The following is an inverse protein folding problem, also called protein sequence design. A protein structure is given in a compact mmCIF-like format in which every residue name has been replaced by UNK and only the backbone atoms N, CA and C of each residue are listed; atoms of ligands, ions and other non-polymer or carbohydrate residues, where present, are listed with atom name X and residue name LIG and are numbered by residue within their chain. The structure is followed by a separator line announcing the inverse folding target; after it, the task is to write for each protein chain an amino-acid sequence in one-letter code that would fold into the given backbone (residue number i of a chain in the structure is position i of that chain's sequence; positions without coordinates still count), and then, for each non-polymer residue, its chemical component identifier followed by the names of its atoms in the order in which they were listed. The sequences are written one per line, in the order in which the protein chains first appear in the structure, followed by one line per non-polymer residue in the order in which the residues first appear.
data_IF_314647689225
#
_entry.id   IF_314647689225
#
_cell.length_a   1.000
_cell.length_b   1.000
_cell.length_c   1.000
_cell.angle_alpha   90.00
_cell.angle_beta   90.00
_cell.angle_gamma   90.00
#
_symmetry.space_group_name_H-M   'P 1'
#
loop_
_entity.id
_entity.type
_entity.pdbx_description
1 polymer ?
#
# COMPACT_ATOMS: atom_id res chain seq x y z
N UNK A 1 -8.61 7.39 -2.00
CA UNK A 1 -9.03 8.63 -2.06
C UNK A 1 -10.54 9.25 -2.13
N UNK A 2 -10.97 9.67 -0.83
CA UNK A 2 -12.17 9.95 -0.91
C UNK A 2 -12.92 10.91 -1.78
N UNK A 3 -14.15 10.83 -2.13
CA UNK A 3 -15.26 11.32 -3.16
C UNK A 3 -14.56 13.12 -2.88
N UNK A 4 -14.91 13.18 -1.71
CA UNK A 4 -14.80 14.70 -1.11
C UNK A 4 -13.56 15.41 -1.68
N UNK A 5 -12.45 14.39 -1.45
CA UNK A 5 -11.03 14.92 -2.18
C UNK A 5 -11.05 15.29 -3.08
N UNK A 6 -12.01 14.28 -4.21
CA UNK A 6 -12.35 14.89 -5.49
C UNK A 6 -12.64 15.88 -6.15
N UNK A 7 -13.83 16.57 -5.47
CA UNK A 7 -14.37 17.79 -5.27
C UNK A 7 -13.20 19.10 -5.03
N UNK A 8 -12.35 19.00 -4.20
CA UNK A 8 -11.27 19.88 -3.72
C UNK A 8 -10.08 19.95 -4.86
N UNK A 9 -9.87 19.40 -6.10
CA UNK A 9 -8.76 19.06 -6.12
C UNK A 9 -9.06 19.20 -7.84
N UNK A 10 -8.81 20.29 -8.63
CA UNK A 10 -8.45 20.24 -9.75
C UNK A 10 -7.19 21.59 -10.66
N UNK A 11 -6.98 20.04 -11.60
CA UNK A 11 -6.03 20.54 -12.25
C UNK A 11 -5.74 20.83 -13.55
N UNK A 12 -4.51 21.65 -13.83
CA UNK A 12 -4.81 21.76 -15.42
C UNK A 12 -4.25 21.01 -16.07
N UNK A 13 -3.33 19.87 -16.25
CA UNK A 13 -3.24 18.82 -16.35
C UNK A 13 -3.60 17.74 -16.10
N UNK A 14 -3.69 16.62 -16.69
CA UNK A 14 -3.83 15.13 -15.87
C UNK A 14 -2.88 14.38 -14.86
N UNK A 15 -3.04 13.77 -14.18
CA UNK A 15 -2.34 13.10 -13.08
C UNK A 15 -2.43 12.12 -12.56
N UNK A 16 -1.78 10.78 -12.80
CA UNK A 16 -1.53 9.49 -12.21
C UNK A 16 -1.89 9.49 -11.14
N UNK A 17 -2.59 8.34 -10.10
CA UNK A 17 -2.74 9.07 -8.59
C UNK A 17 -1.62 7.79 -8.26
N UNK A 18 -0.93 8.23 -7.26
CA UNK A 18 0.03 7.09 -6.74
C UNK A 18 -0.69 6.63 -5.36
N UNK A 19 -0.04 5.43 -5.27
CA UNK A 19 -0.47 4.24 -4.04
C UNK A 19 1.00 3.64 -3.76
N UNK A 20 0.51 3.26 -2.22
CA UNK A 20 2.42 2.75 -1.59
C UNK A 20 1.72 0.97 -1.40
N UNK A 21 2.31 -0.17 -1.63
CA UNK A 21 2.44 -1.38 -1.03
C UNK A 21 3.54 -1.65 -0.27
N UNK A 22 3.25 -2.42 0.81
CA UNK A 22 4.28 -3.11 1.26
C UNK A 22 4.25 -4.23 1.31
N UNK A 23 5.53 -5.03 1.35
CA UNK A 23 6.04 -6.51 0.99
C UNK A 23 6.23 -6.76 2.44
N UNK A 24 5.37 -7.30 2.97
CA UNK A 24 6.33 -7.49 4.65
C UNK A 24 6.18 -9.11 4.52
N UNK A 25 7.91 -9.37 5.18
CA UNK A 25 8.29 -10.62 4.93
C UNK A 25 8.27 -10.78 6.82
N UNK A 26 7.39 -11.91 7.46
CA UNK A 26 7.68 -12.03 8.24
C UNK A 26 8.48 -13.79 8.87
N UNK A 27 9.29 -13.87 9.68
CA UNK A 27 9.87 -15.36 10.13
C UNK A 27 10.15 -15.88 11.07
N UNK A 28 9.33 -16.52 11.24
CA UNK A 28 9.03 -17.56 12.75
C UNK A 28 10.03 -18.43 12.90
N UNK A 29 10.86 -18.39 12.36
CA UNK A 29 12.62 -19.53 12.58
C UNK A 29 12.14 -21.04 11.57
N UNK A 30 11.27 -21.12 11.33
CA UNK A 30 11.00 -22.26 10.09
C UNK A 30 10.98 -21.87 9.00
N UNK A 31 10.14 -20.69 8.72
CA UNK A 31 9.03 -20.86 7.35
C UNK A 31 8.88 -19.20 6.98
N UNK A 32 9.62 -18.93 6.26
CA UNK A 32 9.08 -17.38 5.61
C UNK A 32 7.53 -17.22 5.14
N UNK A 33 6.96 -15.60 6.03
CA UNK A 33 5.56 -15.67 5.08
C UNK A 33 5.61 -14.26 5.05
N UNK A 34 4.62 -13.76 4.03
CA UNK A 34 4.16 -12.60 3.66
C UNK A 34 2.74 -12.39 3.77
N UNK A 35 2.65 -10.48 4.71
CA UNK A 35 1.63 -10.40 5.31
C UNK A 35 0.72 -9.99 3.95
N UNK A 36 -0.34 -10.68 4.02
CA UNK A 36 -1.58 -10.13 2.98
C UNK A 36 -2.73 -9.79 3.75
N UNK A 37 -3.53 -9.03 3.36
CA UNK A 37 -5.00 -8.22 3.60
C UNK A 37 -5.61 -8.88 2.76
N UNK A 38 -7.25 -9.21 3.06
CA UNK A 38 -8.12 -9.61 2.54
C UNK A 38 -8.72 -7.99 1.96
N UNK A 39 -9.29 -8.20 0.81
CA UNK A 39 -10.06 -6.65 0.36
C UNK A 39 -11.13 -6.36 0.90
N UNK A 40 -12.00 -5.73 1.11
CA UNK A 40 -13.17 -5.25 1.45
C UNK A 40 -14.08 -4.57 0.72
N UNK A 41 -13.32 -4.27 -0.42
CA UNK A 41 -14.28 -3.09 -1.46
C UNK A 41 -14.17 -3.62 -2.92
N UNK A 42 -14.47 -3.23 -3.88
CA UNK A 42 -14.62 -3.39 -4.92
C UNK A 42 -12.88 -2.96 -5.87
N UNK A 43 -12.16 -3.26 -6.70
CA UNK A 43 -12.23 -4.04 -7.13
C UNK A 43 -11.71 -5.39 -6.68
N UNK A 44 -12.53 -6.30 -7.12
CA UNK A 44 -11.22 -7.61 -6.30
C UNK A 44 -11.88 -7.70 -4.96
N UNK A 45 -13.15 -7.74 -4.21
CA UNK A 45 -13.67 -7.48 -3.22
C UNK A 45 -13.31 -9.87 -2.74
N UNK A 46 -12.60 -9.66 -1.40
CA UNK A 46 -12.45 -11.20 -1.08
C UNK A 46 -11.24 -11.74 -1.36
N UNK A 47 -10.95 -10.57 -2.42
CA UNK A 47 -8.96 -11.35 -2.77
C UNK A 47 -8.17 -10.84 -1.96
N UNK A 48 -6.58 -11.46 -1.69
CA UNK A 48 -5.89 -10.93 -0.95
C UNK A 48 -5.17 -10.63 -1.74
N UNK A 49 -4.65 -9.43 -1.04
CA UNK A 49 -3.56 -8.55 -1.21
C UNK A 49 -2.22 -7.66 -0.11
N UNK A 50 -1.39 -7.12 -1.04
CA UNK A 50 -0.69 -6.68 -0.03
C UNK A 50 -0.63 -5.10 0.61
N UNK A 51 -1.01 -5.08 2.28
CA UNK A 51 -0.82 -3.82 2.47
C UNK A 51 -0.89 -2.95 1.72
N UNK A 52 -1.71 -1.59 1.58
CA UNK A 52 -1.51 0.02 0.79
C UNK A 52 -3.07 0.30 0.70
N UNK A 53 -2.34 1.62 0.15
CA UNK A 53 -3.44 2.16 -0.37
C UNK A 53 -3.10 3.42 -1.08
N UNK A 54 -3.92 4.52 -1.50
CA UNK A 54 -3.72 5.89 -2.00
C UNK A 54 -3.14 6.67 -0.99
N UNK A 55 -1.68 7.06 -1.43
CA UNK A 55 -0.93 8.23 -0.90
C UNK A 55 -2.10 9.41 -0.35
N UNK A 56 -1.96 10.40 0.60
CA UNK A 56 -2.71 11.41 1.12
C UNK A 56 -1.66 12.69 0.50
N UNK A 57 -2.46 13.91 0.48
CA UNK A 57 -2.08 15.21 -0.34
C UNK A 57 -0.61 15.53 0.88
N UNK A 58 -1.02 15.02 2.25
CA UNK A 58 -0.22 16.16 2.80
C UNK A 58 1.29 15.05 3.74
N UNK A 59 1.23 13.49 2.94
CA UNK A 59 2.22 13.03 3.15
C UNK A 59 2.97 12.23 2.30
N UNK A 60 4.06 11.41 2.62
CA UNK A 60 5.14 11.03 1.99
C UNK A 60 4.76 9.89 1.77
N UNK A 61 5.51 8.96 0.25
CA UNK A 61 5.09 7.87 0.38
C UNK A 61 5.72 6.92 1.31
N UNK A 62 6.22 6.76 2.24
CA UNK A 62 6.94 6.44 3.20
C UNK A 62 6.02 6.66 4.51
N UNK A 63 5.67 7.66 5.03
CA UNK A 63 4.77 8.06 5.77
C UNK A 63 3.37 7.46 5.28
N UNK A 64 2.84 7.61 4.32
CA UNK A 64 1.62 7.08 3.65
C UNK A 64 1.51 5.19 3.95
N UNK A 65 2.93 4.91 3.29
CA UNK A 65 2.78 3.16 3.40
C UNK A 65 2.95 2.72 5.16
N UNK A 66 3.68 3.44 5.74
CA UNK A 66 3.33 3.36 7.31
C UNK A 66 2.00 3.16 7.68
N UNK A 67 1.55 4.21 7.44
CA UNK A 67 -0.02 4.64 7.98
C UNK A 67 -0.96 3.55 7.43
N UNK A 68 -0.95 3.29 6.21
CA UNK A 68 -1.49 1.78 5.76
C UNK A 68 -1.45 0.72 6.68
N UNK A 69 -0.02 0.45 6.41
CA UNK A 69 0.00 -0.97 7.25
C UNK A 69 -0.15 -0.91 8.60
N UNK A 70 -0.25 0.36 9.11
CA UNK A 70 -0.86 0.28 10.84
C UNK A 70 -2.06 0.16 10.54
N UNK A 71 -3.30 0.56 9.68
CA UNK A 71 -4.68 0.70 9.46
C UNK A 71 -4.86 -0.27 9.25
N UNK A 72 -4.47 -1.35 8.40
CA UNK A 72 -4.62 -3.01 7.58
C UNK A 72 -4.62 -3.40 9.02
N UNK A 73 -3.19 -3.53 9.44
CA UNK A 73 -2.92 -4.86 10.09
C UNK A 73 -2.30 -4.21 11.53
N UNK A 74 -2.45 -3.60 11.92
CA UNK A 74 -1.84 -2.64 13.22
C UNK A 74 -0.13 -2.62 13.72
N UNK A 75 0.72 -3.26 12.62
CA UNK A 75 2.16 -3.26 12.33
C UNK A 75 1.95 -1.78 12.44
N UNK A 76 3.19 -1.27 13.27
CA UNK A 76 3.55 -0.03 14.33
C UNK A 76 4.78 -0.12 13.89
N UNK A 77 6.05 0.62 13.78
CA UNK A 77 7.11 0.85 13.96
C UNK A 77 8.03 0.06 12.88
N UNK A 78 7.78 -0.68 11.71
CA UNK A 78 8.04 -1.23 10.76
C UNK A 78 9.55 -0.16 10.34
N UNK A 79 10.72 -1.15 10.11
CA UNK A 79 11.41 -0.47 9.12
C UNK A 79 11.08 -0.96 7.87
N UNK A 80 10.52 0.01 6.94
CA UNK A 80 10.58 -0.43 5.80
C UNK A 80 11.55 0.37 4.89
N UNK A 81 11.47 -0.32 3.38
CA UNK A 81 12.56 0.40 2.62
C UNK A 81 11.77 0.10 1.49
N UNK A 82 11.88 1.59 0.48
CA UNK A 82 11.37 1.01 -0.92
C UNK A 82 12.53 0.27 -1.97
N UNK A 83 11.84 -0.64 -2.71
CA UNK A 83 12.64 -1.46 -3.57
C UNK A 83 12.19 -1.51 -5.24
N UNK A 84 10.82 -0.12 -5.32
CA UNK A 84 10.43 -0.21 -6.61
C UNK A 84 9.51 0.56 -7.06
N UNK A 85 9.39 1.21 -7.69
CA UNK A 85 8.13 2.41 -8.31
C UNK A 85 7.86 1.44 -10.03
N UNK A 86 6.29 1.00 -9.48
CA UNK A 86 5.42 0.40 -11.10
C UNK A 86 4.97 1.49 -11.55
N UNK A 87 5.83 1.52 -12.78
CA UNK A 87 4.53 2.52 -13.92
C UNK A 87 3.74 2.62 -14.94
N UNK A 88 3.88 1.09 -15.16
CA UNK A 88 3.05 0.32 -16.76
C UNK A 88 1.39 1.19 -16.19
N UNK A 89 0.82 1.47 -17.34
CA UNK A 89 -0.08 2.48 -17.78
C UNK A 89 -1.79 1.83 -17.57
N UNK A 90 -1.35 0.61 -17.90
CA UNK A 90 -2.50 -0.14 -17.57
C UNK A 90 -2.75 -1.36 -16.48
N UNK A 91 -1.81 -1.16 -15.69
CA UNK A 91 -1.73 -2.57 -14.57
C UNK A 91 -2.80 -2.10 -13.38
N UNK A 92 -3.43 -0.97 -13.53
CA UNK A 92 -4.89 -0.71 -12.44
C UNK A 92 -5.55 -0.67 -13.13
N UNK A 93 -7.33 -1.35 -13.38
CA UNK A 93 -8.37 -1.41 -13.77
C UNK A 93 -9.19 0.26 -13.58
N UNK A 94 -9.04 0.50 -12.60
CA UNK A 94 -9.63 1.69 -11.73
C UNK A 94 -8.95 3.03 -13.30
N UNK A 95 -7.82 3.40 -12.90
CA UNK A 95 -7.21 5.02 -13.78
C UNK A 95 -5.88 4.38 -14.13
N UNK A 96 -5.04 5.48 -14.03
CA UNK A 96 -3.65 5.58 -13.94
C UNK A 96 -2.97 5.93 -12.70
N UNK A 97 -2.00 4.79 -12.13
CA UNK A 97 -1.79 4.56 -10.86
C UNK A 97 -0.37 4.15 -11.28
N UNK A 98 0.66 4.74 -10.37
CA UNK A 98 1.81 4.80 -9.82
C UNK A 98 2.16 4.08 -8.84
N UNK A 99 2.75 2.95 -8.37
CA UNK A 99 2.85 2.30 -7.01
C UNK A 99 4.09 2.35 -6.63
N UNK A 100 4.44 2.77 -5.25
CA UNK A 100 6.05 2.79 -4.70
C UNK A 100 5.75 1.73 -3.33
N UNK A 101 6.65 0.88 -4.13
CA UNK A 101 6.98 -0.60 -2.96
C UNK A 101 7.52 -0.58 -1.94
N UNK A 102 7.59 -0.69 -1.09
CA UNK A 102 8.31 -1.34 0.11
C UNK A 102 8.39 -2.51 0.49
N UNK A 103 9.54 -2.99 1.39
CA UNK A 103 9.79 -4.31 2.05
C UNK A 103 10.23 -3.74 3.07
N UNK A 104 9.86 -5.19 4.19
CA UNK A 104 9.91 -4.96 5.27
C UNK A 104 10.32 -6.97 5.99
N UNK A 105 11.58 -6.91 6.96
CA UNK A 105 11.15 -8.05 7.32
C UNK A 105 10.97 -8.39 8.98
N UNK A 106 9.87 -8.90 9.52
CA UNK A 106 9.80 -8.99 10.52
C UNK A 106 10.09 -10.48 11.37
N UNK A 107 10.44 -10.05 12.75
CA UNK A 107 10.17 -11.13 13.17
C UNK A 107 9.27 -12.03 13.99
N UNK A 108 8.45 -12.81 13.42
CA UNK A 108 6.87 -13.27 14.15
C UNK A 108 7.58 -14.15 15.37
N UNK A 109 6.12 -13.77 16.45
CA UNK A 109 6.74 -14.27 17.78
C UNK A 109 5.81 -15.19 18.28
N UNK A 110 5.46 -15.83 18.62
CA UNK A 110 4.59 -17.31 19.13
C UNK A 110 3.95 -16.51 19.99
N UNK A 111 2.38 -16.73 19.77
CA UNK A 111 1.75 -16.32 21.20
C UNK A 111 1.08 -17.42 22.18
#
# INVERSE_FOLDING_TARGET
MEKSDELKYHYKYPHPSVTTDCVIFGFDGTNLKVLLVERGIEPYKGRWALPGGFMRMDESAEEGALRELKEETGLEGAYIKQFGTFTNPNRDPRERVITIAYYALVKLQEV
#
